data_IF_958660428997
#
_entry.id   IF_958660428997
#
_cell.length_a   1.000
_cell.length_b   1.000
_cell.length_c   1.000
_cell.angle_alpha   90.00
_cell.angle_beta   90.00
_cell.angle_gamma   90.00
#
_symmetry.space_group_name_H-M   'P 1'
#
loop_
_entity.id
_entity.type
_entity.pdbx_description
1 polymer ?
#
# COMPACT_ATOMS: atom_id res chain seq x y z
N UNK A 1 -10.54 -0.36 -10.34
CA UNK A 1 -9.38 0.57 -9.71
C UNK A 1 -8.52 -0.96 -9.27
N UNK A 2 -7.00 -1.00 -9.40
CA UNK A 2 -6.30 -2.08 -8.72
C UNK A 2 -5.75 -2.05 -7.25
N UNK A 3 -5.82 -2.61 -6.39
CA UNK A 3 -5.67 -2.45 -5.03
C UNK A 3 -4.39 -2.88 -4.51
N UNK A 4 -3.90 -1.64 -3.84
CA UNK A 4 -2.03 -2.08 -3.02
C UNK A 4 -2.40 -2.18 -1.93
N UNK A 5 -2.25 -3.22 -1.13
CA UNK A 5 -1.85 -3.39 0.27
C UNK A 5 -0.34 -3.35 0.42
N UNK A 6 0.40 -2.38 1.32
CA UNK A 6 1.72 -2.62 1.57
C UNK A 6 1.84 -2.60 3.24
N UNK A 7 2.34 -4.08 3.56
CA UNK A 7 2.57 -4.62 4.75
C UNK A 7 4.02 -4.83 5.18
N UNK A 8 4.63 -3.99 5.83
CA UNK A 8 5.50 -3.89 6.97
C UNK A 8 5.76 -3.05 8.08
N UNK A 9 6.51 -3.55 9.12
CA UNK A 9 6.44 -3.53 10.49
C UNK A 9 7.33 -2.14 10.43
N UNK A 10 8.24 -1.77 9.64
CA UNK A 10 8.51 -0.35 9.49
C UNK A 10 7.99 1.01 8.88
N UNK A 11 7.23 1.53 9.70
CA UNK A 11 6.48 2.71 8.82
C UNK A 11 7.15 3.61 7.72
N UNK A 12 8.31 4.06 7.77
CA UNK A 12 9.10 4.69 6.56
C UNK A 12 9.40 3.73 5.53
N UNK A 13 9.61 2.49 5.75
CA UNK A 13 9.41 1.62 4.61
C UNK A 13 8.09 1.46 3.75
N UNK A 14 7.03 1.65 4.31
CA UNK A 14 5.45 2.27 3.87
C UNK A 14 5.35 3.19 2.92
N UNK A 15 5.86 4.45 3.40
CA UNK A 15 5.56 5.48 3.08
C UNK A 15 6.72 5.79 1.87
N UNK A 16 8.04 4.77 1.85
CA UNK A 16 8.99 5.16 0.82
C UNK A 16 7.99 4.00 -0.81
N UNK A 17 7.51 2.87 -0.09
CA UNK A 17 6.93 2.16 -0.96
C UNK A 17 5.54 2.93 -1.93
N UNK A 18 4.99 3.60 -0.76
CA UNK A 18 4.17 4.45 -1.48
C UNK A 18 4.34 5.68 -2.58
N UNK A 19 5.12 6.15 -2.01
CA UNK A 19 6.10 7.32 -2.89
C UNK A 19 6.41 6.35 -4.25
N UNK A 20 7.02 5.63 -4.31
CA UNK A 20 7.44 5.40 -5.90
C UNK A 20 6.01 4.32 -6.04
N UNK A 21 5.36 4.05 -6.00
CA UNK A 21 3.98 3.58 -6.49
C UNK A 21 3.09 4.76 -6.95
N UNK A 22 3.20 5.89 -6.22
CA UNK A 22 2.48 7.42 -7.25
C UNK A 22 3.32 7.53 -7.50
N UNK A 23 4.92 7.89 -7.71
CA UNK A 23 5.66 8.11 -9.21
C UNK A 23 5.75 7.42 -9.86
N UNK A 24 4.68 6.06 -9.85
CA UNK A 24 4.77 5.01 -10.90
C UNK A 24 3.07 5.49 -11.76
N UNK A 25 2.12 6.13 -10.87
CA UNK A 25 1.01 6.88 -11.40
C UNK A 25 1.23 7.76 -11.86
N UNK A 26 1.68 8.42 -11.65
CA UNK A 26 2.23 9.43 -12.78
C UNK A 26 2.66 9.29 -13.86
N UNK A 27 3.77 8.61 -14.08
CA UNK A 27 4.57 8.07 -15.43
C UNK A 27 3.76 7.56 -15.68
N UNK A 28 2.98 6.52 -15.49
CA UNK A 28 1.95 5.51 -16.41
C UNK A 28 0.88 5.88 -17.16
N UNK A 29 0.39 6.98 -16.37
CA UNK A 29 -1.25 7.37 -16.03
C UNK A 29 -2.36 6.45 -15.46
N UNK A 30 -1.68 5.50 -14.49
CA UNK A 30 -2.61 4.79 -13.74
C UNK A 30 -2.91 5.32 -12.39
N UNK A 31 -3.96 4.70 -11.56
CA UNK A 31 -4.23 4.60 -10.52
C UNK A 31 -4.47 3.75 -9.77
N UNK A 32 -3.91 3.42 -8.62
CA UNK A 32 -3.97 2.76 -7.15
C UNK A 32 -5.25 2.84 -6.41
N UNK A 33 -6.13 2.32 -5.82
CA UNK A 33 -6.16 1.81 -4.12
C UNK A 33 -5.32 1.73 -3.25
N UNK A 34 -4.40 2.66 -2.50
CA UNK A 34 -3.64 2.28 -1.87
C UNK A 34 -3.77 1.85 -0.12
N UNK A 35 -3.46 0.72 0.35
CA UNK A 35 -3.79 0.58 1.79
C UNK A 35 -2.48 0.13 2.37
N UNK A 36 -2.56 0.62 3.51
CA UNK A 36 -1.31 0.47 4.44
C UNK A 36 -1.08 -0.41 5.41
N UNK A 37 -0.74 -1.38 6.24
CA UNK A 37 -0.81 -2.20 7.24
C UNK A 37 0.50 -2.00 8.20
N UNK A 38 0.20 -1.76 9.57
CA UNK A 38 1.52 -2.03 10.66
C UNK A 38 1.81 -3.76 10.75
N UNK A 39 1.10 -4.53 10.18
CA UNK A 39 1.61 -5.75 10.83
C UNK A 39 0.87 -7.06 9.61
N UNK A 40 1.12 -8.00 9.49
CA UNK A 40 0.42 -8.54 9.26
C UNK A 40 -1.27 -9.30 9.64
N UNK A 41 -1.04 -9.41 10.67
CA UNK A 41 -2.67 -9.63 11.88
C UNK A 41 -3.57 -8.42 11.51
N UNK A 42 -3.07 -6.97 11.24
CA UNK A 42 -3.97 -6.03 10.70
C UNK A 42 -4.69 -6.22 9.52
N UNK A 43 -3.87 -6.73 8.26
CA UNK A 43 -3.95 -7.51 7.03
C UNK A 43 -5.14 -8.42 7.17
N UNK A 44 -4.95 -9.16 7.97
CA UNK A 44 -5.90 -10.28 7.91
C UNK A 44 -7.10 -9.77 8.86
N UNK A 45 -7.07 -8.61 9.90
CA UNK A 45 -8.68 -8.19 10.18
C UNK A 45 -9.25 -7.38 9.60
N UNK A 46 -8.57 -6.98 8.61
CA UNK A 46 -9.14 -6.34 7.31
C UNK A 46 -9.91 -7.15 6.35
N UNK A 47 -9.02 -8.50 6.36
CA UNK A 47 -9.87 -8.96 4.74
C UNK A 47 -10.78 -9.90 5.67
N UNK A 48 -11.25 -10.20 7.01
CA UNK A 48 -12.23 -11.01 7.19
C UNK A 48 -13.33 -10.11 8.00
N UNK A 49 -13.33 -9.12 7.49
CA UNK A 49 -14.58 -8.33 7.50
C UNK A 49 -15.37 -8.24 6.49
#
# INVERSE_FOLDING_TARGET
MLNIGICDDRLLCRLLLETFIHLYEEEKGVLFDIYQFGSGEELLEELNK
#
